data_IF_397854301904
#
_entry.id   IF_397854301904
#
_cell.length_a   1.000
_cell.length_b   1.000
_cell.length_c   1.000
_cell.angle_alpha   90.00
_cell.angle_beta   90.00
_cell.angle_gamma   90.00
#
_symmetry.space_group_name_H-M   'P 1'
#
loop_
_entity.id
_entity.type
_entity.pdbx_description
1 polymer ?
#
# COMPACT_ATOMS: atom_id res chain seq x y z
N UNK A 1 65.93 49.94 -8.81
CA UNK A 1 64.65 48.74 -8.90
C UNK A 1 64.16 48.14 -9.66
N UNK A 2 64.16 47.40 -10.84
CA UNK A 2 63.23 47.60 -11.85
C UNK A 2 62.43 46.15 -11.47
N UNK A 3 61.17 46.60 -11.66
CA UNK A 3 59.57 45.96 -12.00
C UNK A 3 59.90 45.07 -13.21
N UNK A 4 59.84 44.38 -12.98
CA UNK A 4 59.36 43.16 -14.13
C UNK A 4 58.28 43.17 -14.30
N UNK A 5 57.24 43.67 -14.97
CA UNK A 5 55.77 43.35 -15.59
C UNK A 5 55.84 42.36 -16.42
N UNK A 6 54.95 40.89 -16.34
CA UNK A 6 55.14 40.43 -16.62
C UNK A 6 53.26 40.07 -17.01
N UNK A 7 53.49 40.90 -18.95
CA UNK A 7 52.24 40.72 -19.14
C UNK A 7 51.66 39.51 -19.86
N UNK A 8 50.74 38.81 -19.86
CA UNK A 8 50.52 37.72 -20.50
C UNK A 8 49.77 38.31 -21.33
N UNK A 9 49.95 37.72 -22.35
CA UNK A 9 49.02 37.84 -23.70
C UNK A 9 48.30 36.84 -24.24
N UNK A 10 47.25 36.51 -23.91
CA UNK A 10 46.55 35.58 -24.35
C UNK A 10 45.85 35.83 -25.58
N UNK A 11 46.59 35.93 -26.53
CA UNK A 11 46.47 35.52 -28.20
C UNK A 11 44.74 34.40 -28.64
N UNK A 12 43.74 34.54 -29.07
CA UNK A 12 42.96 34.07 -28.73
C UNK A 12 42.84 33.29 -30.43
N UNK A 13 43.77 32.03 -30.68
CA UNK A 13 43.86 31.68 -31.28
C UNK A 13 43.24 30.01 -31.72
N UNK A 14 42.03 29.96 -32.55
CA UNK A 14 41.40 28.84 -33.69
C UNK A 14 40.30 28.42 -32.35
N UNK A 15 38.71 28.77 -33.51
CA UNK A 15 37.61 28.76 -33.10
C UNK A 15 37.44 27.25 -32.35
N UNK A 16 38.01 26.39 -33.19
CA UNK A 16 37.72 24.79 -32.64
C UNK A 16 38.05 24.47 -30.91
N UNK A 17 39.09 25.03 -30.65
CA UNK A 17 39.40 24.90 -29.01
C UNK A 17 38.31 25.50 -28.09
N UNK A 18 37.68 26.70 -28.72
CA UNK A 18 35.87 27.22 -27.57
C UNK A 18 34.80 25.82 -27.67
N UNK A 19 35.02 25.39 -29.42
CA UNK A 19 34.12 24.28 -28.87
C UNK A 19 34.08 23.07 -28.59
N UNK A 20 35.62 22.68 -28.59
CA UNK A 20 35.87 21.48 -27.22
C UNK A 20 35.64 22.24 -25.81
N UNK A 21 35.99 22.79 -25.32
CA UNK A 21 35.83 23.95 -23.86
C UNK A 21 34.58 24.28 -23.31
N UNK A 22 33.83 24.21 -24.42
CA UNK A 22 32.39 24.05 -24.35
C UNK A 22 32.04 22.83 -24.24
N UNK A 23 32.15 22.16 -25.12
CA UNK A 23 31.40 20.68 -24.82
C UNK A 23 32.25 19.97 -24.06
N UNK A 24 33.07 20.03 -23.39
CA UNK A 24 33.32 19.71 -22.02
C UNK A 24 33.13 20.06 -21.19
N UNK A 25 32.96 21.44 -20.93
CA UNK A 25 32.06 22.30 -19.64
C UNK A 25 30.66 21.63 -19.94
N UNK A 26 30.11 21.82 -20.66
CA UNK A 26 28.70 20.46 -21.08
C UNK A 26 28.88 19.37 -20.81
N UNK A 27 29.49 18.77 -20.93
CA UNK A 27 29.91 17.20 -20.55
C UNK A 27 30.21 16.98 -19.23
N UNK A 28 30.61 18.01 -18.41
CA UNK A 28 31.15 18.19 -16.62
C UNK A 28 30.04 18.73 -15.98
N UNK A 29 29.13 19.71 -16.85
CA UNK A 29 27.84 20.03 -16.34
C UNK A 29 26.59 18.83 -16.27
N UNK A 30 26.73 18.03 -17.57
CA UNK A 30 25.63 17.29 -17.57
C UNK A 30 26.09 16.04 -16.09
N UNK A 31 27.87 15.50 -16.41
CA UNK A 31 28.24 14.82 -15.64
C UNK A 31 27.72 15.05 -13.75
N UNK A 32 27.95 16.31 -13.81
CA UNK A 32 27.44 16.98 -12.01
C UNK A 32 26.13 16.60 -12.10
N UNK A 33 25.31 16.96 -12.68
CA UNK A 33 23.63 16.84 -12.46
C UNK A 33 23.57 15.34 -12.67
N UNK A 34 23.86 14.13 -13.65
CA UNK A 34 23.93 12.69 -12.99
C UNK A 34 24.40 12.23 -12.01
N UNK A 35 25.40 12.88 -11.37
CA UNK A 35 25.84 12.46 -10.06
C UNK A 35 25.39 12.91 -8.92
N UNK A 36 24.09 14.21 -8.90
CA UNK A 36 23.10 14.71 -7.95
C UNK A 36 21.84 13.66 -7.90
N UNK A 37 21.64 12.73 -8.99
CA UNK A 37 20.94 11.81 -8.35
C UNK A 37 21.06 10.88 -7.54
N UNK A 38 21.67 11.63 -6.14
CA UNK A 38 22.28 10.56 -4.94
C UNK A 38 20.70 10.80 -4.05
N UNK A 39 20.12 9.53 -4.09
CA UNK A 39 19.04 9.35 -3.40
C UNK A 39 19.36 9.90 -2.36
N UNK A 40 18.68 11.21 -2.09
CA UNK A 40 19.10 11.00 -0.58
C UNK A 40 17.37 10.44 0.27
N UNK A 41 18.26 9.32 1.05
CA UNK A 41 17.42 8.10 1.75
C UNK A 41 16.45 9.18 2.07
N UNK A 42 15.08 9.20 1.31
CA UNK A 42 13.67 9.17 1.73
C UNK A 42 14.07 8.66 3.41
N UNK A 43 13.73 9.46 4.39
CA UNK A 43 13.33 9.60 5.49
C UNK A 43 12.06 8.77 5.52
N UNK A 44 11.80 7.79 5.53
CA UNK A 44 10.36 7.24 5.34
C UNK A 44 9.81 7.22 7.30
N UNK A 45 9.66 8.17 7.84
CA UNK A 45 8.68 8.52 8.64
C UNK A 45 7.55 7.64 8.86
N UNK A 46 7.19 6.73 10.24
CA UNK A 46 6.18 6.40 10.55
C UNK A 46 5.12 7.43 10.98
N UNK A 47 4.17 7.74 10.54
CA UNK A 47 2.96 8.33 10.57
C UNK A 47 2.68 7.71 11.87
N UNK A 48 1.72 8.87 12.08
CA UNK A 48 0.87 8.13 13.75
C UNK A 48 -0.09 7.60 13.34
N UNK A 49 0.01 6.25 14.09
CA UNK A 49 -1.19 5.17 14.08
C UNK A 49 -2.65 5.75 14.10
N UNK A 50 -3.18 6.99 14.39
CA UNK A 50 -4.46 7.42 13.85
C UNK A 50 -4.89 7.31 12.29
N UNK A 51 -3.76 8.12 11.51
CA UNK A 51 -3.48 8.79 10.36
C UNK A 51 -4.08 7.34 9.64
N UNK A 52 -3.54 5.88 10.20
CA UNK A 52 -3.65 5.24 9.57
C UNK A 52 -4.86 4.11 9.67
N UNK A 53 -5.33 4.56 11.15
CA UNK A 53 -6.81 3.77 11.31
C UNK A 53 -7.49 4.71 10.34
N UNK A 54 -7.69 5.61 10.69
CA UNK A 54 -8.94 7.41 9.95
C UNK A 54 -8.88 7.07 8.44
N UNK A 55 -7.63 6.39 7.64
CA UNK A 55 -7.48 6.10 6.18
C UNK A 55 -8.39 5.14 6.04
N UNK A 56 -7.98 3.96 6.44
CA UNK A 56 -8.73 2.52 6.96
C UNK A 56 -10.31 2.82 6.93
N UNK A 57 -10.52 3.79 7.63
CA UNK A 57 -12.24 3.57 8.14
C UNK A 57 -12.93 4.41 7.18
N UNK A 58 -12.36 5.75 6.04
CA UNK A 58 -12.66 6.24 5.45
C UNK A 58 -12.85 5.14 4.19
N UNK A 59 -11.79 4.53 3.70
CA UNK A 59 -11.83 3.98 2.20
C UNK A 59 -13.27 2.36 2.58
N UNK A 60 -12.73 1.73 4.05
CA UNK A 60 -14.05 0.81 4.24
C UNK A 60 -15.57 1.40 4.14
N UNK A 61 -15.93 2.85 4.68
CA UNK A 61 -17.04 3.55 4.44
C UNK A 61 -17.32 3.72 3.13
N UNK A 62 -16.74 3.51 2.24
CA UNK A 62 -16.99 4.13 1.31
C UNK A 62 -17.12 2.87 0.25
N UNK A 63 -16.32 2.30 0.48
CA UNK A 63 -16.53 0.45 -0.27
C UNK A 63 -18.25 -0.28 0.37
N UNK A 64 -18.34 -0.10 1.77
CA UNK A 64 -19.35 -0.24 1.70
C UNK A 64 -20.58 0.20 0.98
N UNK A 65 -20.88 1.80 1.65
CA UNK A 65 -21.68 2.58 1.03
C UNK A 65 -21.80 2.08 -0.54
N UNK A 66 -20.95 1.64 -1.61
CA UNK A 66 -20.95 1.13 -2.99
C UNK A 66 -21.30 0.01 -3.15
N UNK A 67 -20.68 -0.68 -2.48
CA UNK A 67 -21.14 -2.35 -2.48
C UNK A 67 -23.07 -2.30 -2.01
N UNK A 68 -23.28 -1.42 -1.12
CA UNK A 68 -24.58 -1.60 -0.76
C UNK A 68 -25.48 -0.56 -1.56
N UNK A 69 -25.15 -0.12 -2.35
CA UNK A 69 -25.87 0.91 -3.57
C UNK A 69 -25.96 -0.11 -4.26
N UNK A 70 -24.87 -1.20 -5.43
CA UNK A 70 -25.12 -1.94 -6.01
C UNK A 70 -26.13 -2.82 -5.78
N UNK A 71 -25.76 -3.38 -5.18
CA UNK A 71 -27.47 -4.19 -4.32
C UNK A 71 -28.52 -3.90 -4.18
N UNK A 72 -28.51 -2.79 -3.99
CA UNK A 72 -30.17 -1.78 -3.97
C UNK A 72 -30.51 -1.73 -5.53
N UNK A 73 -29.56 -1.39 -6.44
CA UNK A 73 -29.65 -1.12 -7.47
C UNK A 73 -29.74 -2.51 -8.07
N UNK A 74 -29.68 -3.53 -8.02
CA UNK A 74 -29.17 -4.83 -8.82
C UNK A 74 -30.76 -5.75 -8.23
N UNK A 75 -30.32 -5.43 -6.63
CA UNK A 75 -32.21 -6.27 -6.64
C UNK A 75 -33.98 -5.51 -6.23
N UNK A 76 -33.47 -4.33 -6.75
CA UNK A 76 -34.54 -3.43 -6.69
C UNK A 76 -35.61 -4.09 -8.39
N UNK A 77 -36.58 -4.99 -7.45
CA UNK A 77 -37.41 -5.30 -8.70
C UNK A 77 -38.69 -4.14 -9.07
N UNK A 78 -39.12 -3.71 -9.79
CA UNK A 78 -39.37 -2.56 -10.20
C UNK A 78 -41.53 -2.76 -9.64
N UNK A 79 -41.57 -1.87 -9.21
CA UNK A 79 -43.08 -2.19 -8.05
C UNK A 79 -43.80 -2.86 -8.99
N UNK A 80 -43.90 -2.59 -10.08
CA UNK A 80 -45.07 -3.23 -10.97
C UNK A 80 -44.55 -4.63 -11.50
N UNK A 81 -43.80 -5.40 -11.24
CA UNK A 81 -43.73 -6.79 -10.98
C UNK A 81 -44.35 -7.49 -9.40
N UNK A 82 -45.21 -6.98 -8.98
CA UNK A 82 -46.06 -6.90 -7.81
C UNK A 82 -47.64 -6.52 -8.35
N UNK A 83 -47.79 -5.97 -8.97
CA UNK A 83 -48.63 -5.71 -10.20
C UNK A 83 -50.00 -7.12 -9.48
N UNK A 84 -51.07 -6.79 -9.35
CA UNK A 84 -52.33 -8.48 -9.68
C UNK A 84 -51.88 -8.23 -11.09
N UNK A 85 -51.93 -9.29 -11.53
CA UNK A 85 -52.19 -9.96 -12.88
C UNK A 85 -53.73 -9.55 -13.67
N UNK A 86 -53.46 -8.88 -14.55
CA UNK A 86 -54.83 -8.01 -15.19
C UNK A 86 -55.54 -9.14 -16.17
N UNK A 87 -56.10 -10.38 -16.05
CA UNK A 87 -56.42 -11.36 -16.93
C UNK A 87 -57.94 -11.00 -17.25
N UNK A 88 -58.30 -11.33 -18.66
CA UNK A 88 -59.59 -11.61 -19.58
C UNK A 88 -60.20 -12.97 -18.92
N UNK A 89 -61.33 -12.87 -17.85
CA UNK A 89 -62.31 -14.02 -18.24
C UNK A 89 -63.30 -14.31 -18.92
N UNK A 90 -63.79 -14.92 -19.12
CA UNK A 90 -65.31 -15.28 -20.04
C UNK A 90 -65.97 -14.25 -20.01
N UNK A 91 -66.18 -13.22 -19.21
CA UNK A 91 -67.25 -12.41 -18.89
C UNK A 91 -66.87 -10.96 -18.56
N UNK A 92 -65.44 -10.59 -18.42
CA UNK A 92 -65.48 -9.11 -18.07
C UNK A 92 -63.20 -9.38 -17.83
N UNK A 93 -63.03 -7.88 -17.52
CA UNK A 93 -61.64 -8.29 -17.10
C UNK A 93 -62.12 -8.13 -15.54
N UNK A 94 -61.04 -9.18 -14.94
CA UNK A 94 -61.21 -9.98 -13.84
C UNK A 94 -59.53 -9.32 -12.82
N UNK A 95 -59.47 -8.97 -11.45
CA UNK A 95 -58.37 -8.64 -10.87
C UNK A 95 -58.25 -9.72 -10.38
N UNK A 96 -57.60 -10.78 -10.22
CA UNK A 96 -56.90 -11.96 -9.63
C UNK A 96 -56.02 -11.33 -8.78
N UNK A 97 -56.01 -10.92 -7.16
CA UNK A 97 -55.32 -10.79 -6.28
C UNK A 97 -54.64 -11.74 -5.60
N UNK A 98 -53.35 -12.56 -6.30
CA UNK A 98 -52.72 -13.85 -5.87
C UNK A 98 -52.27 -13.35 -4.17
N UNK A 99 -52.84 -14.38 -3.16
CA UNK A 99 -52.04 -14.01 -1.66
C UNK A 99 -50.75 -14.66 -2.06
N UNK A 100 -50.57 -15.59 -2.92
CA UNK A 100 -49.18 -16.16 -2.82
C UNK A 100 -47.73 -15.07 -3.50
N UNK A 101 -48.58 -13.22 -3.76
CA UNK A 101 -47.82 -12.51 -4.47
C UNK A 101 -47.43 -11.60 -3.26
N UNK A 102 -48.34 -11.53 -2.15
CA UNK A 102 -48.10 -10.83 -0.93
C UNK A 102 -47.18 -11.57 -0.21
N UNK A 103 -47.01 -12.80 -0.20
CA UNK A 103 -46.03 -13.89 0.58
C UNK A 103 -45.01 -13.90 0.17
N UNK A 104 -45.08 -13.49 -1.32
CA UNK A 104 -43.43 -13.17 -2.01
C UNK A 104 -42.35 -12.02 -1.84
N UNK A 105 -43.66 -10.85 -1.78
CA UNK A 105 -42.95 -9.48 -1.44
C UNK A 105 -42.37 -9.46 0.03
N UNK A 106 -43.54 -10.06 1.01
CA UNK A 106 -42.64 -10.14 2.46
C UNK A 106 -41.43 -11.26 2.66
N UNK A 107 -41.51 -12.06 1.99
CA UNK A 107 -40.21 -13.08 1.59
C UNK A 107 -39.16 -12.38 0.70
N UNK A 108 -39.25 -11.90 -0.55
CA UNK A 108 -37.89 -10.73 -0.78
C UNK A 108 -37.76 -9.55 0.15
N UNK A 109 -38.44 -9.19 0.97
CA UNK A 109 -38.35 -8.11 1.84
C UNK A 109 -37.12 -8.79 3.01
N UNK A 110 -37.67 -9.58 3.64
CA UNK A 110 -36.75 -10.41 4.49
C UNK A 110 -35.43 -10.90 4.09
N UNK A 111 -35.53 -11.35 3.11
CA UNK A 111 -34.12 -12.17 2.20
C UNK A 111 -33.13 -10.39 1.72
N UNK A 112 -33.62 -9.67 1.58
CA UNK A 112 -33.41 -8.26 1.33
C UNK A 112 -32.60 -7.52 2.61
N UNK A 113 -33.11 -7.52 3.60
CA UNK A 113 -33.13 -7.16 4.97
C UNK A 113 -31.85 -8.10 5.54
N UNK A 114 -31.98 -9.29 5.65
CA UNK A 114 -31.16 -10.27 5.68
C UNK A 114 -29.87 -10.09 5.22
N UNK A 115 -29.70 -10.02 4.06
CA UNK A 115 -28.63 -10.00 3.21
C UNK A 115 -27.66 -8.34 3.31
N UNK A 116 -28.26 -7.51 3.41
CA UNK A 116 -27.75 -6.10 3.81
C UNK A 116 -27.20 -5.90 5.63
N UNK A 117 -28.18 -6.90 6.40
CA UNK A 117 -27.28 -7.51 7.77
C UNK A 117 -26.26 -8.40 7.42
N UNK A 118 -26.18 -9.36 6.73
CA UNK A 118 -25.41 -9.91 6.69
C UNK A 118 -23.63 -9.08 5.91
N UNK A 119 -23.97 -8.18 4.88
CA UNK A 119 -22.81 -7.40 4.33
C UNK A 119 -22.37 -6.29 5.09
N UNK A 120 -23.52 -5.60 6.21
CA UNK A 120 -22.91 -4.89 7.12
C UNK A 120 -22.27 -5.37 8.31
N UNK A 121 -22.68 -6.90 8.83
CA UNK A 121 -21.90 -7.78 9.66
C UNK A 121 -20.67 -7.89 9.36
N UNK A 122 -20.57 -8.48 7.91
CA UNK A 122 -19.03 -8.36 7.61
C UNK A 122 -17.98 -7.50 7.26
N UNK A 123 -18.37 -6.74 7.03
CA UNK A 123 -17.94 -5.33 7.20
C UNK A 123 -17.14 -4.70 8.29
N UNK A 124 -18.11 -5.26 9.15
CA UNK A 124 -17.48 -5.24 10.73
C UNK A 124 -16.41 -5.94 11.21
N UNK A 125 -16.76 -7.11 11.16
CA UNK A 125 -15.62 -8.25 11.37
C UNK A 125 -14.06 -7.65 10.43
N UNK A 126 -14.51 -7.85 9.22
CA UNK A 126 -13.68 -6.96 8.39
C UNK A 126 -12.45 -5.83 8.67
N UNK A 127 -13.27 -5.29 9.23
CA UNK A 127 -12.86 -3.48 10.03
C UNK A 127 -11.94 -3.61 11.38
N UNK A 128 -12.52 -4.78 12.29
CA UNK A 128 -11.61 -5.63 13.42
C UNK A 128 -10.43 -6.10 13.07
N UNK A 129 -10.44 -6.87 12.25
CA UNK A 129 -9.25 -8.09 11.95
C UNK A 129 -8.12 -7.44 11.51
N UNK A 130 -8.84 -5.66 10.55
CA UNK A 130 -7.22 -5.06 9.80
C UNK A 130 -7.08 -4.18 10.75
N UNK A 131 -7.57 -3.55 11.64
CA UNK A 131 -7.24 -2.64 12.67
C UNK A 131 -6.54 -3.13 13.46
N UNK A 132 -7.17 -4.57 13.98
CA UNK A 132 -6.32 -5.37 14.79
C UNK A 132 -4.44 -5.67 14.34
N UNK A 133 -4.85 -5.92 12.91
CA UNK A 133 -3.39 -6.25 12.52
C UNK A 133 -2.92 -5.17 12.69
N UNK A 134 -2.87 -3.93 11.77
CA UNK A 134 -2.67 -2.37 11.70
C UNK A 134 -2.24 -2.05 13.07
N UNK A 135 -2.55 -2.58 14.29
CA UNK A 135 -2.41 -1.78 15.35
C UNK A 135 -1.09 -2.98 15.68
N UNK A 136 -1.41 -4.51 15.67
CA UNK A 136 0.03 -5.36 15.55
C UNK A 136 1.21 -4.87 15.00
N UNK A 137 1.08 -4.88 14.01
CA UNK A 137 2.32 -4.24 13.15
C UNK A 137 3.06 -3.27 13.04
N UNK A 138 2.23 -2.09 13.98
CA UNK A 138 2.41 -0.91 14.06
C UNK A 138 3.38 -1.18 15.24
N UNK A 139 2.90 -1.60 16.14
CA UNK A 139 3.68 -2.39 17.45
C UNK A 139 5.15 -2.90 17.07
N UNK A 140 5.05 -3.66 16.38
CA UNK A 140 5.97 -4.55 16.40
C UNK A 140 7.70 -3.78 15.40
N UNK A 141 6.97 -3.05 14.84
CA UNK A 141 7.83 -1.62 14.08
C UNK A 141 8.33 -0.72 15.56
N UNK A 142 7.47 -0.36 16.41
CA UNK A 142 8.28 0.80 17.14
C UNK A 142 8.83 -0.07 18.51
N UNK A 143 8.99 -1.85 18.79
CA UNK A 143 9.81 -2.59 19.11
C UNK A 143 11.03 -2.57 18.36
N UNK A 144 11.00 -3.20 17.45
CA UNK A 144 11.92 -2.79 16.69
C UNK A 144 12.94 -1.31 16.56
N UNK A 145 12.42 -0.33 16.53
CA UNK A 145 12.92 0.70 16.77
C UNK A 145 13.22 0.88 18.02
N UNK A 146 12.75 0.95 19.39
CA UNK A 146 13.33 0.64 20.40
C UNK A 146 14.80 -0.26 20.66
N UNK A 147 14.60 -1.46 19.80
CA UNK A 147 15.53 -2.63 19.73
C UNK A 147 17.01 -1.82 19.59
N UNK A 148 17.18 -1.43 18.27
CA UNK A 148 17.86 -0.59 17.60
C UNK A 148 18.27 0.75 17.94
N UNK A 149 17.91 1.29 18.38
CA UNK A 149 18.12 2.65 19.77
C UNK A 149 19.21 2.28 20.38
N UNK A 150 18.93 1.15 21.34
CA UNK A 150 19.78 0.83 22.56
C UNK A 150 20.72 0.13 21.51
N UNK A 151 20.80 -0.94 20.59
CA UNK A 151 21.77 -1.56 19.84
C UNK A 151 22.63 -0.06 19.34
N UNK A 152 22.61 0.57 19.04
CA UNK A 152 23.00 2.14 18.35
C UNK A 152 23.96 2.53 19.79
N UNK A 153 23.57 2.50 21.13
CA UNK A 153 24.11 3.18 22.12
C UNK A 153 25.16 1.81 22.50
N UNK A 154 24.88 0.71 22.23
CA UNK A 154 25.86 -0.25 22.23
C UNK A 154 26.94 -0.28 21.37
N UNK A 155 26.66 0.01 20.28
CA UNK A 155 28.24 0.55 19.46
C UNK A 155 28.85 1.83 19.25
N UNK A 156 27.91 3.08 19.77
CA UNK A 156 28.85 3.98 20.27
C UNK A 156 30.18 3.31 21.13
N UNK A 157 29.87 2.45 22.46
CA UNK A 157 30.56 2.15 23.53
C UNK A 157 31.64 0.96 22.39
N UNK A 158 31.14 0.32 21.64
CA UNK A 158 32.25 -0.69 20.95
C UNK A 158 33.13 0.14 20.36
N UNK A 159 32.49 1.30 19.59
CA UNK A 159 33.92 2.61 19.34
C UNK A 159 34.78 2.83 19.89
N UNK A 160 34.26 2.78 21.25
CA UNK A 160 35.47 3.48 22.40
C UNK A 160 36.28 3.01 22.55
N UNK A 161 35.81 1.55 22.53
CA UNK A 161 36.36 0.13 23.10
C UNK A 161 37.90 -0.10 21.98
N UNK A 162 37.02 0.11 20.52
CA UNK A 162 37.98 -0.09 19.36
C UNK A 162 39.20 1.23 19.43
N UNK A 163 38.70 2.12 19.79
CA UNK A 163 39.63 3.22 19.66
C UNK A 163 40.27 3.20 20.79
N UNK A 164 40.44 2.66 22.00
CA UNK A 164 41.43 2.23 23.28
C UNK A 164 42.28 0.99 22.59
N UNK A 165 41.60 -0.08 21.74
CA UNK A 165 42.74 -0.85 21.11
C UNK A 165 43.46 -0.54 19.78
N UNK A 166 43.43 0.53 19.36
CA UNK A 166 43.99 1.35 18.24
C UNK A 166 45.16 2.16 18.77
N UNK A 167 44.95 2.27 19.96
CA UNK A 167 45.75 3.45 20.84
C UNK A 167 47.38 2.05 21.24
N UNK A 168 46.14 1.09 21.93
CA UNK A 168 47.30 0.19 22.27
C UNK A 168 48.23 -0.72 21.46
N UNK A 169 47.41 -0.85 20.59
CA UNK A 169 48.20 -1.59 19.30
C UNK A 169 49.46 -0.29 18.69
N UNK A 170 49.60 0.75 18.88
CA UNK A 170 50.36 1.96 18.30
C UNK A 170 51.32 2.05 19.21
N UNK A 171 50.90 1.83 20.71
CA UNK A 171 51.56 1.60 21.81
C UNK A 171 52.76 0.64 22.20
N UNK A 172 52.29 -0.65 21.22
CA UNK A 172 53.31 -2.23 21.17
C UNK A 172 52.90 -2.66 22.43
N UNK A 173 51.34 -2.32 22.65
CA UNK A 173 51.37 -3.26 24.19
C UNK A 173 50.34 -4.55 23.70
N UNK A 174 49.86 -4.35 22.91
CA UNK A 174 48.92 -5.51 22.21
C UNK A 174 49.51 -5.78 20.79
N UNK A 175 49.24 -7.82 21.24
CA UNK A 175 49.58 -8.10 19.90
C UNK A 175 49.06 -8.15 18.76
N UNK A 176 49.71 -8.03 17.25
CA UNK A 176 48.84 -7.63 15.87
C UNK A 176 47.66 -8.81 15.44
N UNK A 177 47.69 -10.26 16.43
CA UNK A 177 46.41 -11.34 16.17
C UNK A 177 45.02 -10.52 17.47
N UNK A 178 45.42 -10.33 18.34
CA UNK A 178 44.55 -9.91 19.41
C UNK A 178 43.66 -8.70 18.46
N UNK A 179 44.99 -7.77 17.70
CA UNK A 179 44.04 -6.71 17.00
C UNK A 179 43.21 -6.96 15.67
N UNK A 180 43.55 -7.61 15.00
CA UNK A 180 43.49 -8.53 13.78
C UNK A 180 41.93 -9.07 14.15
N UNK A 181 41.76 -9.96 15.63
CA UNK A 181 40.53 -10.62 15.95
C UNK A 181 39.60 -9.54 16.51
N UNK A 182 40.31 -8.19 17.19
CA UNK A 182 39.01 -7.40 17.31
C UNK A 182 38.81 -6.19 16.00
N UNK A 183 39.25 -6.34 15.12
CA UNK A 183 38.78 -5.63 14.24
C UNK A 183 38.04 -6.36 13.72
N UNK A 184 37.62 -7.27 13.24
CA UNK A 184 36.90 -8.13 12.90
C UNK A 184 35.68 -8.16 13.53
N UNK A 185 35.91 -8.75 14.47
CA UNK A 185 34.64 -8.46 15.84
C UNK A 185 33.87 -7.35 15.49
N UNK A 186 34.64 -6.23 15.33
CA UNK A 186 34.34 -4.87 15.66
C UNK A 186 32.89 -4.17 14.02
N UNK A 187 33.89 -5.01 13.02
CA UNK A 187 33.14 -4.89 10.98
C UNK A 187 31.72 -5.77 11.27
N UNK A 188 32.12 -7.12 12.01
CA UNK A 188 31.00 -7.89 12.09
C UNK A 188 29.85 -7.41 12.88
N UNK A 189 29.94 -6.91 14.48
CA UNK A 189 28.56 -5.98 14.88
C UNK A 189 28.38 -5.34 13.66
N UNK A 190 29.24 -4.08 12.92
CA UNK A 190 28.49 -2.94 12.59
C UNK A 190 28.14 -3.42 11.03
N UNK A 191 27.92 -4.46 10.59
CA UNK A 191 27.77 -5.27 9.11
C UNK A 191 26.02 -5.63 9.75
N UNK A 192 26.19 -6.53 11.15
CA UNK A 192 25.05 -6.86 11.73
C UNK A 192 23.92 -5.66 11.87
N UNK A 193 24.09 -4.65 12.66
CA UNK A 193 23.39 -3.58 12.72
C UNK A 193 22.53 -2.55 11.55
N UNK A 194 23.69 -2.62 10.54
CA UNK A 194 23.11 -2.12 9.60
C UNK A 194 22.43 -2.88 8.65
N UNK A 195 22.38 -4.41 8.69
CA UNK A 195 21.47 -5.62 8.35
C UNK A 195 20.26 -5.57 9.29
N UNK A 196 20.00 -4.98 10.53
CA UNK A 196 18.73 -4.72 10.91
C UNK A 196 18.04 -3.53 10.72
N UNK A 197 19.48 -2.21 10.66
CA UNK A 197 18.70 -1.05 10.10
C UNK A 197 17.46 -1.14 8.92
N UNK A 198 18.35 -2.34 7.92
CA UNK A 198 17.62 -2.29 6.53
C UNK A 198 16.37 -3.30 6.44
N UNK A 199 16.34 -4.01 7.95
CA UNK A 199 14.93 -4.85 8.17
C UNK A 199 14.35 -4.15 8.38
N UNK A 200 14.54 -3.16 9.56
CA UNK A 200 13.16 -2.47 10.23
C UNK A 200 12.93 -1.88 9.39
N UNK A 201 13.52 -0.93 7.88
CA UNK A 201 12.92 -0.38 6.67
C UNK A 201 12.24 -1.19 5.94
N UNK A 202 12.24 -2.11 5.70
CA UNK A 202 11.71 -3.23 4.76
C UNK A 202 10.59 -3.66 5.97
N UNK A 203 10.52 -3.69 6.71
CA UNK A 203 9.48 -3.69 7.85
C UNK A 203 8.09 -2.69 7.85
N UNK A 204 8.72 -1.06 7.63
CA UNK A 204 8.05 -0.05 7.53
C UNK A 204 7.33 -0.26 6.14
N UNK A 205 8.02 -0.40 4.94
CA UNK A 205 7.85 0.08 3.83
C UNK A 205 6.46 -1.67 3.71
N UNK A 206 6.57 -2.81 4.05
CA UNK A 206 5.62 -3.87 4.39
C UNK A 206 4.30 -3.10 5.06
N UNK A 207 4.46 -2.97 6.10
CA UNK A 207 3.36 -1.93 6.84
C UNK A 207 2.55 -0.32 6.15
N UNK A 208 3.31 0.22 5.18
CA UNK A 208 3.18 0.96 4.49
C UNK A 208 2.15 0.67 3.35
N UNK A 209 2.32 -0.69 2.99
CA UNK A 209 1.71 -1.25 1.76
C UNK A 209 0.41 -1.74 2.51
N UNK A 210 0.28 -2.31 3.37
CA UNK A 210 -0.79 -3.08 4.30
C UNK A 210 -1.90 -1.96 4.44
N UNK A 211 -0.88 -0.61 4.59
CA UNK A 211 -1.97 0.49 5.35
C UNK A 211 -2.23 1.62 3.68
N UNK A 212 -1.82 0.93 2.88
CA UNK A 212 -2.02 1.84 1.25
C UNK A 212 -3.48 1.56 0.84
N UNK A 213 -4.31 2.23 1.52
CA UNK A 213 -5.55 2.51 0.96
C UNK A 213 -5.78 3.48 -0.06
N UNK A 214 -5.33 3.15 -0.84
CA UNK A 214 -5.17 4.00 -2.15
C UNK A 214 -6.89 4.05 -2.38
N UNK A 215 -7.56 5.29 -1.89
CA UNK A 215 -8.51 5.95 -2.94
C UNK A 215 -8.40 5.31 -4.13
N UNK A 216 -9.32 5.15 -5.26
CA UNK A 216 -9.63 4.69 -6.48
C UNK A 216 -9.54 6.76 -6.63
N UNK A 217 -8.42 7.36 -7.18
CA UNK A 217 -8.68 8.87 -7.19
C UNK A 217 -9.68 8.93 -8.40
N UNK A 218 -10.05 7.85 -9.38
CA UNK A 218 -10.76 7.42 -10.27
C UNK A 218 -12.11 6.72 -9.68
N UNK A 219 -12.92 8.23 -9.59
CA UNK A 219 -14.63 8.14 -9.41
C UNK A 219 -15.16 6.51 -9.76
N UNK A 220 -15.20 5.27 -8.85
CA UNK A 220 -15.84 4.40 -9.08
C UNK A 220 -16.78 4.81 -10.50
N UNK A 221 -16.72 4.12 -12.08
CA UNK A 221 -17.10 4.62 -13.08
C UNK A 221 -18.61 4.32 -12.82
N UNK A 222 -19.38 5.27 -13.27
CA UNK A 222 -20.75 4.82 -12.80
C UNK A 222 -21.07 4.20 -14.11
N UNK A 223 -22.03 2.67 -13.25
CA UNK A 223 -22.02 1.58 -13.75
C UNK A 223 -23.16 2.02 -15.22
N UNK A 224 -23.42 3.15 -15.71
CA UNK A 224 -24.34 3.82 -16.70
C UNK A 224 -23.82 3.48 -17.97
N UNK A 225 -21.79 3.74 -17.43
CA UNK A 225 -20.63 2.85 -18.50
C UNK A 225 -20.51 1.91 -18.37
N UNK A 226 -20.38 0.81 -17.56
CA UNK A 226 -20.26 -0.38 -17.87
C UNK A 226 -21.18 -1.05 -18.48
N UNK A 227 -20.94 -1.02 -20.10
CA UNK A 227 -21.50 -1.83 -21.13
C UNK A 227 -21.30 -3.53 -20.55
N UNK A 228 -21.90 -3.82 -19.71
CA UNK A 228 -22.58 -5.45 -19.30
C UNK A 228 -23.22 -5.55 -20.33
N UNK A 229 -23.38 -5.55 -21.40
CA UNK A 229 -23.87 -6.38 -22.57
C UNK A 229 -24.49 -7.97 -21.68
N UNK A 230 -25.78 -7.79 -20.72
CA UNK A 230 -26.40 -8.62 -20.31
C UNK A 230 -27.21 -9.28 -21.43
N UNK A 231 -26.08 -10.38 -22.35
CA UNK A 231 -26.56 -11.71 -23.59
C UNK A 231 -28.32 -11.92 -22.72
N UNK A 232 -29.02 -11.04 -22.31
CA UNK A 232 -30.51 -11.76 -22.60
C UNK A 232 -30.88 -12.78 -23.75
N UNK A 233 -30.27 -13.23 -23.69
CA UNK A 233 -30.20 -14.64 -24.85
C UNK A 233 -29.84 -16.63 -24.81
N UNK A 234 -29.44 -16.17 -23.43
CA UNK A 234 -29.16 -18.06 -23.20
C UNK A 234 -30.33 -18.96 -22.55
N UNK A 235 -30.95 -19.65 -23.83
CA UNK A 235 -31.62 -20.37 -23.39
C UNK A 235 -31.25 -21.34 -22.08
N UNK A 236 -31.74 -21.30 -21.02
CA UNK A 236 -31.31 -22.35 -20.26
C UNK A 236 -31.08 -23.65 -20.12
N UNK A 237 -29.41 -24.10 -19.22
CA UNK A 237 -29.28 -25.32 -19.00
C UNK A 237 -30.56 -26.12 -18.84
N UNK A 238 -30.77 -27.09 -19.72
CA UNK A 238 -31.88 -28.23 -19.37
C UNK A 238 -30.82 -29.21 -18.35
N UNK A 239 -31.58 -29.82 -17.55
CA UNK A 239 -30.97 -30.72 -16.61
C UNK A 239 -30.59 -30.55 -15.45
N UNK A 240 -31.42 -30.32 -14.81
CA UNK A 240 -31.08 -30.34 -12.87
C UNK A 240 -32.21 -31.48 -12.64
N UNK A 241 -31.89 -32.56 -12.69
CA UNK A 241 -33.32 -33.35 -12.18
C UNK A 241 -33.08 -33.24 -10.72
N UNK A 242 -34.07 -33.04 -10.15
CA UNK A 242 -33.97 -32.78 -8.41
C UNK A 242 -33.59 -34.44 -7.82
N UNK A 243 -32.30 -34.31 -7.42
CA UNK A 243 -31.84 -35.22 -6.25
C UNK A 243 -32.57 -34.62 -5.52
N UNK A 244 -33.37 -36.09 -5.15
CA UNK A 244 -34.14 -36.71 -4.23
C UNK A 244 -33.64 -36.97 -2.46
N UNK A 245 -33.22 -36.00 -1.17
CA UNK A 245 -32.95 -36.58 -0.22
C UNK A 245 -33.15 -37.82 0.25
N UNK A 246 -32.98 -39.21 0.26
CA UNK A 246 -34.09 -40.07 1.28
C UNK A 246 -34.08 -39.08 2.86
N UNK A 247 -35.79 -39.66 3.55
CA UNK A 247 -36.13 -39.09 4.64
C UNK A 247 -35.04 -40.15 5.91
N UNK A 248 -34.89 -39.47 6.58
CA UNK A 248 -34.71 -40.14 8.08
C UNK A 248 -35.31 -39.83 8.85
#
# INVERSE_FOLDING_TARGET
>A
MRQHKIAISLTPQTPRRRIYCLGLLIALTMFCTMSQAQETPKTYFLDSLSQYEESYRLFLVKKWQAERQEYIITTRKKWWYYLPSLGWALRGPSISANTGILAEIDYNRTVTSTRLESLDARYQVDFQETIGRIRSEYQKILIKQQQLERERVALAKLRAIQAIHNEAFKSQTMSPEEHLQHSYQYETTINNFKSKEAELFISILEFQNLCRYHLPDKELVPLEQSDCVTETGRKGPQGWETVGYPKR
#
